data_IF_494631828266
#
_entry.id   IF_494631828266
#
_cell.length_a   1.000
_cell.length_b   1.000
_cell.length_c   1.000
_cell.angle_alpha   90.00
_cell.angle_beta   90.00
_cell.angle_gamma   90.00
#
_symmetry.space_group_name_H-M   'P 1'
#
loop_
_entity.id
_entity.type
_entity.pdbx_description
1 polymer ?
#
# COMPACT_ATOMS: atom_id res chain seq x y z
N UNK A 1 -23.25 -19.64 0.10
CA UNK A 1 -23.60 -18.10 -0.27
C UNK A 1 -22.79 -17.21 -0.94
N UNK A 2 -22.18 -16.99 -1.60
CA UNK A 2 -21.84 -16.35 -3.13
C UNK A 2 -22.41 -14.70 -2.54
N UNK A 3 -21.64 -14.00 -1.96
CA UNK A 3 -21.77 -12.59 -1.80
C UNK A 3 -20.38 -11.82 -2.42
N UNK A 4 -21.38 -11.15 -3.22
CA UNK A 4 -20.62 -10.20 -4.63
C UNK A 4 -20.19 -9.10 -3.62
N UNK A 5 -18.95 -9.42 -4.27
CA UNK A 5 -17.56 -8.63 -3.36
C UNK A 5 -17.47 -7.04 -3.29
N UNK A 6 -18.68 -5.95 -3.60
CA UNK A 6 -18.85 -4.78 -2.85
C UNK A 6 -20.21 -4.05 -3.68
N UNK A 7 -21.08 -4.96 -3.95
CA UNK A 7 -22.18 -4.49 -4.42
C UNK A 7 -23.40 -4.36 -3.56
N UNK A 8 -24.12 -3.44 -4.05
CA UNK A 8 -25.21 -2.60 -2.88
C UNK A 8 -26.22 -2.35 -3.85
N UNK A 9 -27.84 -1.87 -3.06
CA UNK A 9 -28.74 -1.37 -3.91
C UNK A 9 -28.65 0.20 -2.37
N UNK A 10 -28.82 -0.49 -1.19
CA UNK A 10 -28.91 0.45 0.00
C UNK A 10 -27.72 0.35 0.60
N UNK A 11 -27.60 1.73 1.37
CA UNK A 11 -26.20 2.23 2.40
C UNK A 11 -26.37 0.79 3.64
N UNK A 12 -27.86 0.41 4.26
CA UNK A 12 -27.87 -0.26 5.10
C UNK A 12 -26.92 -1.78 4.56
N UNK A 13 -26.76 -2.45 3.67
CA UNK A 13 -26.16 -3.59 3.15
C UNK A 13 -24.55 -3.36 3.18
N UNK A 14 -24.00 -2.23 3.26
CA UNK A 14 -22.56 -1.60 3.64
C UNK A 14 -22.38 -1.57 5.21
N UNK A 15 -23.52 -1.83 5.66
CA UNK A 15 -22.97 -1.57 6.90
C UNK A 15 -22.08 -2.96 7.62
N UNK A 16 -22.68 -4.29 7.35
CA UNK A 16 -22.16 -5.37 7.17
C UNK A 16 -21.43 -5.75 6.22
N UNK A 17 -21.12 -5.22 5.13
CA UNK A 17 -20.06 -5.96 4.25
C UNK A 17 -19.08 -5.16 4.07
N UNK A 18 -18.65 -3.71 4.30
CA UNK A 18 -17.91 -2.74 4.82
C UNK A 18 -17.57 -1.90 6.21
N UNK A 19 -18.51 -2.50 6.49
CA UNK A 19 -18.55 -1.57 7.82
C UNK A 19 -19.50 -0.22 8.29
N UNK A 20 -19.72 0.26 9.26
CA UNK A 20 -20.20 1.66 9.73
C UNK A 20 -19.92 2.86 8.69
N UNK A 21 -18.70 2.92 8.62
CA UNK A 21 -18.18 4.19 7.68
C UNK A 21 -18.36 3.89 6.13
N UNK A 22 -19.44 3.57 6.08
CA UNK A 22 -19.86 3.38 4.40
C UNK A 22 -21.06 3.68 3.93
N UNK A 23 -20.87 4.42 2.34
CA UNK A 23 -22.25 4.86 1.58
C UNK A 23 -22.58 3.19 0.53
N UNK A 24 -23.52 3.45 0.13
CA UNK A 24 -23.98 2.67 -0.90
C UNK A 24 -24.05 3.88 -2.50
N UNK A 25 -22.52 3.58 -3.32
CA UNK A 25 -22.69 4.73 -3.99
C UNK A 25 -22.46 4.02 -5.78
N UNK A 26 -23.21 4.49 -6.77
CA UNK A 26 -23.24 3.66 -7.90
C UNK A 26 -23.46 2.45 -8.01
N UNK A 27 -24.12 1.75 -6.50
CA UNK A 27 -24.57 0.53 -6.86
C UNK A 27 -23.20 -0.47 -5.88
N UNK A 28 -21.99 0.34 -5.48
CA UNK A 28 -20.68 -0.23 -4.61
C UNK A 28 -21.31 0.46 -3.44
N UNK A 29 -20.68 -0.48 -2.21
CA UNK A 29 -20.25 -0.06 -0.99
C UNK A 29 -18.82 1.12 -0.73
N UNK A 30 -18.87 2.43 -1.01
CA UNK A 30 -17.76 3.17 -0.77
C UNK A 30 -17.51 4.07 0.65
N UNK A 31 -16.11 3.89 0.93
CA UNK A 31 -15.71 4.24 2.10
C UNK A 31 -16.24 6.14 2.53
N UNK A 32 -16.33 6.21 3.03
CA UNK A 32 -17.00 8.18 3.73
C UNK A 32 -15.40 8.73 3.41
N UNK A 33 -15.32 10.12 3.36
CA UNK A 33 -14.18 10.69 3.12
C UNK A 33 -13.69 10.63 5.08
N UNK A 34 -12.29 10.57 4.53
CA UNK A 34 -11.26 10.59 5.74
C UNK A 34 -10.93 8.98 5.77
N UNK A 35 -12.03 8.49 5.17
CA UNK A 35 -11.46 7.08 5.69
C UNK A 35 -11.57 6.09 4.08
N UNK A 36 -10.54 5.03 4.43
CA UNK A 36 -10.06 3.97 3.40
C UNK A 36 -10.41 2.55 3.29
N UNK A 37 -10.71 1.77 2.15
CA UNK A 37 -11.10 0.34 2.26
C UNK A 37 -9.52 -0.27 2.55
N UNK A 38 -9.71 -0.98 3.05
CA UNK A 38 -8.57 -2.23 3.43
C UNK A 38 -8.79 -3.46 4.46
N UNK A 39 -8.88 -4.67 4.26
CA UNK A 39 -8.67 -5.74 4.66
C UNK A 39 -10.37 -5.95 4.99
N UNK A 40 -10.82 -5.76 3.96
CA UNK A 40 -12.51 -5.82 3.50
C UNK A 40 -13.38 -5.07 4.29
N UNK A 41 -12.88 -3.88 5.20
CA UNK A 41 -13.62 -2.75 5.68
C UNK A 41 -13.40 -1.37 5.80
N UNK A 42 -13.82 -0.21 5.96
CA UNK A 42 -13.75 1.37 6.03
C UNK A 42 -12.86 1.72 7.05
N UNK A 43 -11.78 1.63 7.52
CA UNK A 43 -10.94 2.16 8.26
C UNK A 43 -10.04 3.59 7.99
N UNK A 44 -10.43 4.14 9.04
CA UNK A 44 -10.19 5.77 8.98
C UNK A 44 -8.61 6.19 8.44
N UNK A 45 -8.60 6.99 7.63
CA UNK A 45 -7.40 7.09 7.31
C UNK A 45 -5.86 7.62 8.01
N UNK A 46 -5.24 7.12 8.46
CA UNK A 46 -4.10 7.46 9.58
C UNK A 46 -2.47 7.69 8.43
N UNK A 47 -2.10 8.71 8.75
CA UNK A 47 -0.81 9.19 8.06
C UNK A 47 0.25 8.55 8.35
N UNK A 48 1.50 8.56 7.42
CA UNK A 48 2.42 8.46 8.50
C UNK A 48 3.13 8.93 9.59
N UNK A 49 3.98 8.05 11.03
CA UNK A 49 4.29 8.47 11.90
C UNK A 49 2.43 9.13 13.04
N UNK A 50 1.81 9.06 12.31
CA UNK A 50 0.47 9.54 13.25
C UNK A 50 0.08 7.95 13.86
N UNK A 51 -0.88 8.27 15.17
CA UNK A 51 -1.08 6.74 16.27
C UNK A 51 -2.14 5.98 15.45
N UNK A 52 -2.05 4.82 15.76
CA UNK A 52 -2.66 3.42 15.50
C UNK A 52 -2.50 2.44 16.01
N UNK A 53 -3.66 2.01 16.32
CA UNK A 53 -4.53 0.60 16.69
C UNK A 53 -4.00 -0.20 15.62
N UNK A 54 -4.36 -0.29 14.88
CA UNK A 54 -4.18 -1.76 13.75
C UNK A 54 -3.39 -1.44 12.79
N UNK A 55 -3.03 -1.79 11.32
CA UNK A 55 -2.21 -1.82 10.23
C UNK A 55 -3.07 -0.98 9.17
N UNK A 56 -4.60 -1.51 9.07
CA UNK A 56 -5.45 -1.48 8.54
C UNK A 56 -6.23 0.20 8.27
N UNK A 57 -5.83 0.74 9.80
CA UNK A 57 -6.17 2.08 9.85
C UNK A 57 -5.15 2.95 8.77
N UNK A 58 -4.08 2.36 8.57
CA UNK A 58 -2.31 3.55 8.22
C UNK A 58 -2.58 3.41 7.01
N UNK A 59 -2.55 4.82 6.01
CA UNK A 59 -3.35 5.31 4.58
C UNK A 59 -1.61 5.61 4.01
N UNK A 60 -1.81 5.51 2.85
CA UNK A 60 -0.58 6.10 2.22
C UNK A 60 -1.16 6.09 0.58
N UNK A 61 -1.99 6.80 0.19
CA UNK A 61 -2.29 6.93 -0.91
C UNK A 61 -2.22 5.45 -2.18
N UNK A 62 -1.66 5.41 -3.25
CA UNK A 62 -1.49 4.32 -3.83
C UNK A 62 -0.62 3.02 -3.13
N UNK A 63 0.19 3.53 -1.79
CA UNK A 63 0.78 3.08 -1.34
C UNK A 63 0.92 2.31 -0.33
N UNK A 64 -0.64 2.45 0.60
CA UNK A 64 -1.23 1.96 1.36
C UNK A 64 -0.89 0.35 1.66
N UNK A 65 -0.32 -0.72 0.71
CA UNK A 65 0.05 -1.88 0.95
C UNK A 65 1.45 -2.20 2.04
N UNK A 66 2.26 -0.63 1.32
CA UNK A 66 3.34 -0.56 2.10
C UNK A 66 3.69 0.26 3.38
N UNK A 67 2.58 0.52 4.38
CA UNK A 67 2.53 0.80 5.49
C UNK A 67 2.00 -0.13 6.50
N UNK A 68 2.06 -0.15 7.59
CA UNK A 68 1.84 -1.14 8.55
C UNK A 68 1.52 -0.09 10.09
N UNK A 69 0.65 -0.46 11.17
CA UNK A 69 0.70 -0.21 12.58
C UNK A 69 1.81 -0.81 13.24
N UNK A 70 3.04 0.28 13.39
CA UNK A 70 4.48 -0.52 14.06
C UNK A 70 4.50 0.07 15.39
N UNK A 71 5.06 -0.53 16.78
CA UNK A 71 4.90 0.83 17.80
C UNK A 71 3.83 1.98 17.71
N UNK A 72 2.56 1.84 17.62
CA UNK A 72 1.52 2.55 18.10
C UNK A 72 1.67 3.90 16.91
N UNK A 73 2.40 3.58 15.88
CA UNK A 73 2.18 4.67 14.87
C UNK A 73 2.53 3.77 13.65
N UNK A 74 1.71 4.73 12.69
CA UNK A 74 1.70 4.03 11.27
C UNK A 74 3.52 4.12 10.75
N UNK A 75 3.58 3.73 10.01
CA UNK A 75 5.31 3.33 9.33
C UNK A 75 5.32 2.79 8.36
N UNK A 76 6.41 2.77 7.37
CA UNK A 76 6.55 1.99 6.52
C UNK A 76 6.96 0.18 6.95
N UNK A 77 6.49 -0.29 5.92
CA UNK A 77 6.88 -1.96 6.29
C UNK A 77 7.84 -2.37 5.68
N UNK A 78 8.55 -3.20 6.59
CA UNK A 78 10.18 -4.18 7.03
C UNK A 78 10.65 -4.02 5.63
N UNK A 79 9.64 -4.18 4.17
CA UNK A 79 10.64 -4.50 3.02
C UNK A 79 10.24 -2.99 1.88
N UNK A 80 9.85 -1.86 2.55
CA UNK A 80 9.82 -0.39 1.88
C UNK A 80 10.66 0.74 3.08
N UNK A 81 11.44 0.85 2.95
CA UNK A 81 12.34 1.82 3.59
C UNK A 81 11.65 3.26 3.64
N UNK A 82 11.13 3.75 4.60
CA UNK A 82 11.21 5.23 4.49
C UNK A 82 12.18 6.38 4.09
N UNK A 83 12.08 6.95 3.24
CA UNK A 83 12.76 8.37 2.64
C UNK A 83 12.23 9.73 3.07
N UNK A 84 12.87 10.29 3.85
CA UNK A 84 13.01 11.65 3.92
C UNK A 84 12.67 12.55 3.19
N UNK A 85 13.64 12.09 1.84
CA UNK A 85 14.17 13.38 0.86
C UNK A 85 11.82 13.38 0.02
N UNK A 86 11.58 11.97 -0.33
CA UNK A 86 10.40 11.84 -0.26
C UNK A 86 9.24 11.66 -0.13
N UNK A 87 9.75 11.76 1.51
CA UNK A 87 8.69 11.22 2.62
C UNK A 87 7.70 10.69 2.44
N UNK A 88 7.89 9.46 2.28
CA UNK A 88 7.05 7.88 1.03
C UNK A 88 8.14 6.67 1.73
N UNK A 89 7.33 5.76 1.24
CA UNK A 89 8.20 4.68 1.36
C UNK A 89 8.70 4.22 -0.12
N UNK A 90 9.79 3.78 0.03
CA UNK A 90 10.26 3.19 -1.30
C UNK A 90 10.54 1.77 -1.48
N UNK A 91 10.34 1.24 -2.55
CA UNK A 91 10.71 -0.02 -2.49
C UNK A 91 12.25 -0.71 -2.39
N UNK A 92 12.26 -1.43 -1.89
CA UNK A 92 14.10 -2.00 -1.50
C UNK A 92 14.97 -3.13 -2.62
N UNK A 93 13.94 -2.95 -3.98
CA UNK A 93 14.34 -3.26 -5.36
C UNK A 93 15.61 -2.43 -5.87
N UNK A 94 16.36 -2.93 -5.62
CA UNK A 94 17.88 -2.77 -6.02
C UNK A 94 17.64 -3.48 -7.10
N UNK A 95 17.89 -3.22 -8.39
CA UNK A 95 17.71 -3.97 -9.89
C UNK A 95 19.62 -3.74 -9.65
N UNK A 96 20.12 -4.65 -9.30
CA UNK A 96 21.58 -4.99 -9.43
C UNK A 96 21.92 -5.35 -10.59
N UNK A 97 21.86 -4.66 -11.77
CA UNK A 97 22.27 -5.13 -13.27
C UNK A 97 23.26 -4.60 -13.55
N UNK A 98 24.32 -3.84 -12.38
CA UNK A 98 25.57 -3.01 -12.45
C UNK A 98 26.75 -4.58 -12.53
N UNK A 99 26.54 -5.85 -12.03
CA UNK A 99 27.20 -6.92 -12.08
C UNK A 99 27.34 -7.65 -13.18
N UNK A 100 26.41 -7.68 -14.05
CA UNK A 100 26.55 -8.11 -15.43
C UNK A 100 27.44 -7.16 -16.65
N UNK A 101 26.75 -5.81 -16.42
CA UNK A 101 27.44 -5.01 -17.41
C UNK A 101 28.57 -4.78 -17.11
N UNK A 102 29.47 -4.91 -15.77
CA UNK A 102 30.84 -4.93 -15.57
C UNK A 102 31.18 -6.23 -16.34
N UNK A 103 31.17 -7.44 -15.79
CA UNK A 103 31.41 -8.62 -16.48
C UNK A 103 31.70 -8.56 -17.91
N UNK A 104 30.28 -8.08 -18.74
CA UNK A 104 30.33 -7.91 -20.18
C UNK A 104 31.18 -6.84 -20.66
N UNK A 105 31.43 -6.13 -20.32
CA UNK A 105 32.49 -4.96 -20.72
C UNK A 105 33.93 -5.35 -20.42
N UNK A 106 33.72 -6.18 -19.71
CA UNK A 106 35.46 -6.27 -18.76
C UNK A 106 36.03 -7.59 -20.25
N UNK A 107 35.23 -8.47 -20.76
CA UNK A 107 35.56 -9.29 -21.33
C UNK A 107 35.31 -8.95 -23.17
N UNK A 108 34.62 -7.71 -22.88
CA UNK A 108 34.93 -7.16 -24.41
C UNK A 108 36.24 -6.43 -24.56
N UNK A 109 36.90 -5.78 -23.95
CA UNK A 109 38.12 -5.13 -23.11
C UNK A 109 38.99 -6.30 -23.70
N UNK A 110 39.03 -7.31 -23.25
CA UNK A 110 40.38 -8.28 -23.19
C UNK A 110 40.23 -8.72 -24.67
N UNK A 111 38.81 -9.52 -25.04
CA UNK A 111 38.96 -9.53 -26.85
C UNK A 111 39.10 -8.77 -27.88
N UNK A 112 39.69 -6.72 -27.10
CA UNK A 112 39.90 -6.10 -28.27
C UNK A 112 41.71 -5.69 -28.06
N UNK A 113 41.69 -6.19 -27.17
CA UNK A 113 43.58 -5.77 -26.65
C UNK A 113 44.35 -7.20 -26.62
N UNK A 114 43.76 -8.42 -27.50
CA UNK A 114 44.43 -9.84 -27.31
C UNK A 114 44.11 -10.08 -29.37
#
# INVERSE_FOLDING_TARGET
LVHPSNQCTVTAQCLVITGEASSCEEGQCVCFEGYHLRDGRCWPKTGLFEPCSRSSECFLEDLTDRVQCRNSLCQCSFEYPYSEELRTCMSSATTSVGSLFMTILALIYVKLNY
#
